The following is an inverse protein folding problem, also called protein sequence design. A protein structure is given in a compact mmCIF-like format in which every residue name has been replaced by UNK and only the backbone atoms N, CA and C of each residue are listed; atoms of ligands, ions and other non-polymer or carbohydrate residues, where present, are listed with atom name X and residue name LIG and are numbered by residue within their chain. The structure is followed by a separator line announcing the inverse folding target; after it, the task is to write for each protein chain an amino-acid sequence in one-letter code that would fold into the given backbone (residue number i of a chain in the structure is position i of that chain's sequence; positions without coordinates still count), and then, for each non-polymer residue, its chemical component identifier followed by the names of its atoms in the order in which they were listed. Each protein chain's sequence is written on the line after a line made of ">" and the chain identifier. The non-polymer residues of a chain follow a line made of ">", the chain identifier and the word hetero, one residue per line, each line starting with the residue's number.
data_IF_291941092172
#
_entry.id   IF_291941092172
#
_cell.length_a   1.000
_cell.length_b   1.000
_cell.length_c   1.000
_cell.angle_alpha   90.00
_cell.angle_beta   90.00
_cell.angle_gamma   90.00
#
_symmetry.space_group_name_H-M   'P 1'
#
loop_
_entity.id
_entity.type
_entity.pdbx_description
1 polymer ?
#
# COMPACT_ATOMS: atom_id res chain seq x y z
N UNK A 1 -3.60 -25.34 -3.89
CA UNK A 1 -2.55 -25.77 -3.15
C UNK A 1 -1.28 -24.54 -3.34
N UNK A 2 -0.16 -24.06 -2.22
CA UNK A 2 0.26 -23.17 -2.18
C UNK A 2 1.48 -22.72 -3.34
N UNK A 3 1.81 -21.52 -3.45
CA UNK A 3 2.93 -21.65 -4.23
C UNK A 3 3.40 -21.37 -5.92
N UNK A 4 2.24 -20.55 -6.35
CA UNK A 4 3.04 -19.63 -7.55
C UNK A 4 3.92 -18.83 -7.39
N UNK A 5 5.16 -18.83 -7.93
CA UNK A 5 5.71 -17.49 -7.59
C UNK A 5 5.97 -16.68 -8.43
N UNK A 6 5.95 -15.73 -8.18
CA UNK A 6 5.76 -14.31 -8.52
C UNK A 6 6.94 -13.70 -9.47
N UNK A 7 7.90 -15.26 -9.75
CA UNK A 7 9.49 -14.43 -10.41
C UNK A 7 9.50 -14.64 -11.94
N UNK A 8 8.31 -14.54 -12.70
CA UNK A 8 8.08 -14.26 -14.43
C UNK A 8 8.85 -12.70 -14.38
N UNK A 9 9.49 -12.65 -15.48
CA UNK A 9 9.64 -11.07 -15.76
C UNK A 9 8.39 -10.98 -15.91
N UNK A 10 7.89 -9.59 -15.04
CA UNK A 10 6.46 -8.67 -15.15
C UNK A 10 7.09 -7.41 -16.44
N UNK A 11 6.42 -7.98 -17.49
CA UNK A 11 6.72 -7.09 -18.18
C UNK A 11 5.72 -5.80 -18.47
N UNK A 12 6.50 -4.76 -17.74
CA UNK A 12 6.25 -3.39 -17.75
C UNK A 12 6.84 -3.03 -19.10
N UNK A 13 5.71 -2.92 -19.79
CA UNK A 13 5.43 -1.70 -20.87
C UNK A 13 6.24 -0.47 -20.16
N UNK A 14 7.14 -0.36 -20.18
CA UNK A 14 8.06 1.08 -19.78
C UNK A 14 7.76 1.87 -21.01
N UNK A 15 6.78 2.31 -20.64
CA UNK A 15 6.34 3.76 -21.40
C UNK A 15 7.48 4.98 -20.96
N UNK A 16 8.21 5.37 -21.96
CA UNK A 16 9.05 6.18 -21.73
C UNK A 16 9.33 6.92 -20.58
N UNK A 17 10.18 6.43 -19.50
CA UNK A 17 10.15 7.06 -18.20
C UNK A 17 11.49 7.72 -19.00
N UNK A 18 11.40 9.13 -19.75
CA UNK A 18 12.57 9.58 -19.78
C UNK A 18 13.22 10.36 -18.62
N UNK A 19 13.88 9.61 -18.07
CA UNK A 19 14.83 9.47 -16.46
C UNK A 19 16.35 10.23 -17.32
N UNK A 20 15.57 11.65 -17.36
CA UNK A 20 16.31 12.37 -17.51
C UNK A 20 17.41 12.84 -16.62
N UNK A 21 19.11 11.98 -16.51
CA UNK A 21 19.76 12.44 -15.95
C UNK A 21 19.36 14.22 -15.63
N UNK A 22 19.38 14.42 -13.91
CA UNK A 22 19.63 16.18 -13.59
C UNK A 22 20.63 15.88 -14.02
N UNK A 23 21.65 17.34 -14.64
CA UNK A 23 22.78 17.03 -14.71
C UNK A 23 22.66 18.25 -13.38
N UNK A 24 23.85 18.06 -12.57
CA UNK A 24 24.52 18.68 -11.69
C UNK A 24 24.42 20.00 -11.83
N UNK A 25 23.18 20.33 -11.08
CA UNK A 25 22.74 21.59 -11.44
C UNK A 25 21.33 22.12 -10.34
N UNK A 26 21.58 22.89 -9.59
CA UNK A 26 20.13 23.95 -8.46
C UNK A 26 19.32 24.08 -9.78
N UNK A 27 18.57 23.42 -10.04
CA UNK A 27 17.46 23.47 -10.65
C UNK A 27 16.81 23.68 -9.69
N UNK A 28 15.42 24.72 -9.43
CA UNK A 28 14.28 25.49 -9.23
C UNK A 28 13.60 24.57 -8.39
N UNK A 29 13.58 22.80 -8.58
CA UNK A 29 12.78 21.76 -8.51
C UNK A 29 13.64 21.07 -7.05
N UNK A 30 13.80 21.86 -6.08
CA UNK A 30 14.07 21.10 -4.57
C UNK A 30 12.76 20.98 -3.66
N UNK A 31 11.66 21.50 -4.27
CA UNK A 31 10.52 21.12 -3.74
C UNK A 31 10.08 19.69 -2.96
N UNK A 32 10.38 19.25 -4.14
CA UNK A 32 10.44 17.51 -3.58
C UNK A 32 11.06 17.52 -1.98
N UNK A 33 12.38 17.51 -2.00
CA UNK A 33 13.46 17.66 -1.04
C UNK A 33 13.19 18.39 0.32
N UNK A 34 12.89 19.31 -0.22
CA UNK A 34 11.91 20.59 1.28
C UNK A 34 11.36 20.36 1.73
N UNK A 35 10.37 19.81 0.54
CA UNK A 35 9.06 19.40 1.65
C UNK A 35 8.73 17.76 1.63
N UNK A 36 9.79 17.07 1.49
CA UNK A 36 9.26 15.90 1.64
C UNK A 36 9.29 15.41 3.31
N UNK A 37 8.25 14.87 3.70
CA UNK A 37 7.73 14.21 5.23
C UNK A 37 7.70 12.51 5.14
N UNK A 38 7.79 11.50 5.86
CA UNK A 38 7.37 10.41 5.87
C UNK A 38 6.37 10.58 7.19
N UNK A 39 5.05 10.32 6.76
CA UNK A 39 4.17 9.64 7.30
C UNK A 39 4.38 8.05 7.87
N UNK A 40 4.52 8.33 9.56
CA UNK A 40 4.19 6.84 10.04
C UNK A 40 2.95 6.60 10.96
N UNK A 41 1.98 5.87 10.60
CA UNK A 41 0.90 5.54 11.16
C UNK A 41 0.86 4.26 11.84
N UNK A 42 0.11 3.67 13.08
CA UNK A 42 0.31 2.78 14.04
C UNK A 42 -1.46 2.54 13.87
N UNK A 43 -2.04 1.81 13.09
CA UNK A 43 -3.63 1.55 13.18
C UNK A 43 -4.01 0.83 14.50
N UNK A 44 -5.13 1.69 14.95
CA UNK A 44 -6.10 1.34 15.82
C UNK A 44 -7.16 0.63 15.41
N UNK A 45 -7.73 0.36 14.00
CA UNK A 45 -8.49 -0.09 13.82
C UNK A 45 -8.49 -0.51 12.39
N UNK A 46 -8.62 -1.72 12.14
CA UNK A 46 -9.09 -2.11 10.43
C UNK A 46 -10.43 -2.50 10.40
N UNK A 47 -10.79 -2.22 9.05
CA UNK A 47 -11.94 -2.94 8.62
C UNK A 47 -11.88 -3.81 7.54
N UNK A 48 -12.09 -5.14 7.43
CA UNK A 48 -12.10 -5.99 6.16
C UNK A 48 -13.10 -6.09 5.52
N UNK A 49 -13.27 -6.07 4.26
CA UNK A 49 -14.59 -6.87 3.61
C UNK A 49 -14.07 -7.50 2.52
N UNK A 50 -14.29 -8.80 2.50
CA UNK A 50 -14.28 -9.65 1.26
C UNK A 50 -15.81 -9.71 0.69
N UNK A 51 -15.03 -9.40 -0.62
CA UNK A 51 -16.64 -9.85 -1.40
C UNK A 51 -16.72 -11.41 -2.28
N UNK A 52 -18.20 -11.11 -1.67
CA UNK A 52 -18.14 -13.05 -2.06
C UNK A 52 -19.87 -12.78 -2.56
N UNK A 53 -19.83 -13.80 -3.28
CA UNK A 53 -21.87 -14.20 -3.78
C UNK A 53 -21.92 -15.59 -2.95
N UNK A 54 -23.15 -15.67 -2.74
CA UNK A 54 -24.46 -14.43 -2.96
C UNK A 54 -24.11 -13.40 -1.83
N UNK A 55 -23.22 -13.38 -0.51
CA UNK A 55 -23.25 -12.44 0.47
C UNK A 55 -21.46 -12.01 0.84
N UNK A 56 -21.29 -11.10 1.22
CA UNK A 56 -19.67 -10.65 1.21
C UNK A 56 -19.53 -11.12 2.58
N UNK A 57 -18.44 -10.89 3.46
CA UNK A 57 -18.03 -11.22 4.70
C UNK A 57 -16.98 -10.19 4.93
N UNK A 58 -17.35 -9.40 6.03
CA UNK A 58 -16.67 -8.47 6.78
C UNK A 58 -16.02 -8.49 8.29
N UNK A 59 -15.08 -8.31 8.88
CA UNK A 59 -14.47 -8.14 9.83
C UNK A 59 -13.85 -7.12 10.26
N UNK A 60 -14.25 -6.38 11.70
CA UNK A 60 -13.33 -5.52 12.36
C UNK A 60 -12.71 -5.93 13.29
N UNK A 61 -11.39 -5.02 13.35
CA UNK A 61 -10.22 -5.45 13.88
C UNK A 61 -10.10 -4.08 14.93
N UNK A 62 -10.10 -4.55 16.15
CA UNK A 62 -9.55 -3.01 17.18
C UNK A 62 -7.79 -3.63 18.01
N UNK A 63 -7.26 -2.44 17.75
CA UNK A 63 -5.86 -2.51 18.95
C UNK A 63 -6.41 -2.60 19.98
N UNK A 64 -5.64 -3.58 20.66
CA UNK A 64 -5.95 -3.91 22.37
C UNK A 64 -5.22 -3.47 23.34
N UNK A 65 -4.07 -2.93 22.71
CA UNK A 65 -2.72 -2.84 23.61
C UNK A 65 -1.67 -3.13 22.87
N UNK A 66 -2.04 -4.87 23.26
CA UNK A 66 -0.69 -5.64 22.44
C UNK A 66 -1.38 -6.33 21.51
N UNK A 67 -2.20 -6.33 20.94
CA UNK A 67 -2.68 -7.76 19.74
C UNK A 67 -4.06 -6.44 18.81
N UNK A 68 -4.44 -7.32 17.81
CA UNK A 68 -5.87 -6.95 17.17
C UNK A 68 -6.63 -7.49 17.58
N UNK A 69 -8.01 -7.46 18.11
CA UNK A 69 -8.82 -8.45 18.32
C UNK A 69 -10.14 -7.99 17.56
N UNK A 70 -10.46 -8.91 17.19
CA UNK A 70 -11.34 -9.47 15.74
C UNK A 70 -12.73 -10.12 15.68
N UNK A 71 -13.76 -8.93 14.81
CA UNK A 71 -15.30 -9.63 15.46
C UNK A 71 -15.79 -9.69 13.82
N UNK A 72 -16.41 -10.39 13.50
CA UNK A 72 -17.45 -10.22 12.39
C UNK A 72 -17.97 -9.84 12.51
N UNK A 73 -18.58 -8.95 11.31
CA UNK A 73 -20.24 -8.07 11.51
C UNK A 73 -21.12 -8.71 10.27
N UNK A 74 -22.15 -8.03 10.53
CA UNK A 74 -22.98 -8.06 9.47
C UNK A 74 -22.24 -6.86 8.25
N UNK A 75 -22.20 -7.84 6.88
CA UNK A 75 -21.49 -6.70 5.68
C UNK A 75 -22.59 -5.36 5.80
#
# INVERSE_FOLDING_TARGET
>A
GPGATIDGPFDWDEGDCDEGARPDGEGPDNAGRENFTAIVCAPLSLDWLELCDPTHRRAVFQWAGEQFMGRWVVP
#
